data_IF_657107799859
#
_entry.id   IF_657107799859
#
_cell.length_a   1.000
_cell.length_b   1.000
_cell.length_c   1.000
_cell.angle_alpha   90.00
_cell.angle_beta   90.00
_cell.angle_gamma   90.00
#
_symmetry.space_group_name_H-M   'P 1'
#
loop_
_entity.id
_entity.type
_entity.pdbx_description
1 polymer ?
#
# COMPACT_ATOMS: atom_id res chain seq x y z
N UNK A 1 -61.25 -14.29 82.31
CA UNK A 1 -60.67 -13.16 82.24
C UNK A 1 -59.17 -13.03 80.65
N UNK A 2 -59.64 -12.45 79.37
CA UNK A 2 -58.74 -12.32 78.87
C UNK A 2 -57.61 -13.32 77.62
N UNK A 3 -58.04 -13.98 76.63
CA UNK A 3 -56.87 -14.96 76.19
C UNK A 3 -56.17 -13.81 75.54
N UNK A 4 -54.90 -14.05 75.23
CA UNK A 4 -53.95 -13.43 74.58
C UNK A 4 -53.40 -14.14 73.40
N UNK A 5 -54.14 -14.37 72.18
CA UNK A 5 -53.39 -14.65 71.44
C UNK A 5 -52.57 -14.10 70.88
N UNK A 6 -51.22 -14.64 70.65
CA UNK A 6 -50.01 -13.86 70.28
C UNK A 6 -49.70 -14.55 68.57
N UNK A 7 -49.47 -13.25 67.97
CA UNK A 7 -50.03 -13.77 66.29
C UNK A 7 -48.15 -13.64 65.74
N UNK A 8 -47.64 -15.03 65.43
CA UNK A 8 -46.30 -14.47 65.17
C UNK A 8 -46.66 -14.89 63.62
N UNK A 9 -45.87 -13.44 63.37
CA UNK A 9 -45.80 -13.31 61.69
C UNK A 9 -44.37 -13.55 61.23
N UNK A 10 -44.61 -14.75 60.07
CA UNK A 10 -42.85 -14.49 59.83
C UNK A 10 -42.79 -14.01 58.68
N UNK A 11 -41.46 -13.20 58.47
CA UNK A 11 -41.95 -12.05 57.69
C UNK A 11 -40.73 -12.88 56.81
N UNK A 12 -41.82 -13.96 55.28
CA UNK A 12 -40.57 -14.45 54.24
C UNK A 12 -40.28 -13.92 53.19
N UNK A 13 -39.05 -13.14 53.20
CA UNK A 13 -37.96 -12.88 52.47
C UNK A 13 -38.49 -13.50 50.96
N UNK A 14 -39.38 -13.51 50.14
CA UNK A 14 -38.77 -13.87 48.83
C UNK A 14 -38.19 -12.63 47.99
N UNK A 15 -36.91 -13.40 47.69
CA UNK A 15 -36.23 -12.35 46.46
C UNK A 15 -36.71 -12.69 45.24
N UNK A 16 -37.52 -11.88 44.90
CA UNK A 16 -37.82 -11.33 43.27
C UNK A 16 -36.87 -10.99 42.44
N UNK A 17 -36.60 -11.61 41.65
CA UNK A 17 -35.73 -11.07 40.36
C UNK A 17 -36.53 -10.29 39.10
N UNK A 18 -36.67 -9.15 39.49
CA UNK A 18 -37.09 -8.17 38.69
C UNK A 18 -36.05 -8.43 37.18
N UNK A 19 -36.68 -9.69 35.75
CA UNK A 19 -35.69 -9.80 34.89
C UNK A 19 -37.16 -9.17 33.99
N UNK A 20 -36.51 -7.90 32.67
CA UNK A 20 -37.93 -7.51 31.79
C UNK A 20 -37.90 -8.57 30.79
N UNK A 21 -39.21 -9.27 30.87
CA UNK A 21 -40.03 -9.99 29.77
C UNK A 21 -40.70 -9.22 28.83
N UNK A 22 -40.43 -9.03 27.64
CA UNK A 22 -41.16 -8.42 27.19
C UNK A 22 -41.85 -9.39 25.47
N UNK A 23 -43.38 -9.99 25.65
CA UNK A 23 -44.29 -10.88 25.30
C UNK A 23 -43.36 -12.33 24.97
N UNK A 24 -42.70 -12.64 26.66
CA UNK A 24 -42.41 -13.67 27.36
C UNK A 24 -42.84 -13.55 28.59
N UNK A 25 -43.40 -14.73 29.32
CA UNK A 25 -43.41 -15.13 30.54
C UNK A 25 -42.46 -15.79 31.52
N UNK A 26 -41.05 -16.61 30.90
CA UNK A 26 -40.21 -16.62 30.64
C UNK A 26 -38.77 -16.53 30.42
N UNK A 27 -38.43 -14.79 30.92
CA UNK A 27 -37.11 -14.39 29.83
C UNK A 27 -36.19 -15.24 30.62
N UNK A 28 -35.04 -15.63 29.55
CA UNK A 28 -34.16 -16.13 29.42
C UNK A 28 -33.09 -15.97 31.42
N UNK A 29 -32.89 -16.39 31.61
CA UNK A 29 -32.40 -16.41 33.15
C UNK A 29 -30.80 -15.49 33.38
N UNK A 30 -30.30 -15.94 32.26
CA UNK A 30 -29.11 -14.65 31.37
C UNK A 30 -29.13 -13.05 31.21
N UNK A 31 -30.69 -13.32 30.99
CA UNK A 31 -31.08 -11.87 30.36
C UNK A 31 -31.76 -10.75 31.43
N UNK A 32 -31.49 -9.56 31.12
CA UNK A 32 -31.84 -8.58 32.04
C UNK A 32 -33.10 -8.09 31.14
N UNK A 33 -32.93 -7.92 29.76
CA UNK A 33 -34.52 -7.89 29.00
C UNK A 33 -34.30 -9.04 28.33
N UNK A 34 -35.36 -9.82 27.97
CA UNK A 34 -35.89 -10.38 26.67
C UNK A 34 -36.67 -10.19 26.34
N UNK A 35 -36.94 -10.07 24.96
CA UNK A 35 -37.87 -9.82 23.86
C UNK A 35 -38.04 -10.55 22.63
N UNK A 36 -39.33 -11.37 23.26
CA UNK A 36 -39.78 -12.27 22.41
C UNK A 36 -40.80 -12.05 21.13
N UNK A 37 -40.24 -12.55 20.12
CA UNK A 37 -41.73 -11.79 19.18
C UNK A 37 -40.90 -12.90 17.49
N UNK A 38 -41.87 -13.28 16.32
CA UNK A 38 -41.90 -14.03 15.72
C UNK A 38 -41.63 -13.10 13.94
N UNK A 39 -42.62 -11.66 14.69
CA UNK A 39 -42.80 -10.67 13.17
C UNK A 39 -42.17 -9.46 13.69
N UNK A 40 -41.73 -9.29 15.05
CA UNK A 40 -41.60 -7.84 15.32
C UNK A 40 -39.82 -7.66 15.77
N UNK A 41 -39.76 -6.50 15.23
CA UNK A 41 -38.35 -6.16 15.52
C UNK A 41 -38.16 -4.76 17.08
N UNK A 42 -37.25 -4.46 17.41
CA UNK A 42 -36.99 -3.57 18.26
C UNK A 42 -36.43 -2.02 17.33
N UNK A 43 -36.70 -0.91 17.42
CA UNK A 43 -36.45 0.04 16.85
C UNK A 43 -35.40 0.87 18.01
N UNK A 44 -33.93 0.98 17.98
CA UNK A 44 -33.10 1.74 18.33
C UNK A 44 -33.44 3.24 18.60
N UNK A 45 -33.66 3.96 19.40
CA UNK A 45 -33.17 5.70 19.83
C UNK A 45 -32.79 6.13 18.45
N UNK A 46 -33.74 6.60 17.85
CA UNK A 46 -33.30 7.81 16.03
C UNK A 46 -33.03 8.75 16.73
N UNK A 47 -32.26 8.99 15.84
CA UNK A 47 -30.69 10.25 16.38
C UNK A 47 -29.87 10.53 15.25
N UNK A 48 -30.12 12.31 14.81
CA UNK A 48 -29.29 12.57 13.68
C UNK A 48 -27.82 13.20 14.25
N UNK A 49 -27.09 12.16 14.07
CA UNK A 49 -25.63 12.39 14.05
C UNK A 49 -25.25 13.44 13.22
N UNK A 50 -24.67 14.58 13.56
CA UNK A 50 -23.65 15.57 13.21
C UNK A 50 -22.44 15.38 12.78
N UNK A 51 -21.44 14.37 13.96
CA UNK A 51 -20.38 14.41 13.68
C UNK A 51 -20.12 12.99 14.68
N UNK A 52 -19.46 12.11 14.45
CA UNK A 52 -18.45 10.81 14.71
C UNK A 52 -18.81 10.85 16.44
N UNK A 53 -18.19 12.56 16.98
CA UNK A 53 -17.92 12.30 18.15
C UNK A 53 -18.99 13.33 19.19
N UNK A 54 -20.35 13.55 18.53
CA UNK A 54 -21.48 14.21 19.03
C UNK A 54 -22.23 13.38 20.32
N UNK A 55 -22.03 14.16 21.52
CA UNK A 55 -22.72 14.07 22.61
C UNK A 55 -24.24 14.04 22.65
N UNK A 56 -24.89 13.39 22.71
CA UNK A 56 -26.47 13.18 22.65
C UNK A 56 -27.12 13.67 23.82
N UNK A 57 -26.55 14.57 25.15
CA UNK A 57 -26.80 15.68 25.74
C UNK A 57 -25.37 16.01 26.45
N UNK A 58 -26.14 16.17 27.68
CA UNK A 58 -24.92 16.56 28.97
C UNK A 58 -24.17 16.44 29.32
N UNK A 59 -24.29 14.54 29.74
CA UNK A 59 -23.78 13.70 30.17
C UNK A 59 -22.86 12.76 28.86
N UNK A 60 -21.97 12.59 29.62
CA UNK A 60 -20.83 11.63 28.09
C UNK A 60 -21.74 10.40 27.56
N UNK A 61 -22.11 9.95 26.72
CA UNK A 61 -22.02 9.01 25.97
C UNK A 61 -21.70 7.43 26.85
N UNK A 62 -22.65 6.78 27.02
CA UNK A 62 -22.62 5.13 27.56
C UNK A 62 -21.15 4.43 26.61
N UNK A 63 -20.39 3.54 27.40
CA UNK A 63 -19.86 2.90 25.69
C UNK A 63 -21.28 1.89 25.80
N UNK A 64 -21.19 1.40 24.29
CA UNK A 64 -22.12 0.45 23.52
C UNK A 64 -23.51 0.93 23.89
N UNK A 65 -23.50 2.45 23.89
CA UNK A 65 -25.01 2.73 23.68
C UNK A 65 -25.17 2.90 22.50
N UNK A 66 -26.47 1.97 22.04
CA UNK A 66 -27.09 1.47 20.75
C UNK A 66 -27.95 2.81 20.13
N UNK A 67 -28.00 3.00 19.07
CA UNK A 67 -28.90 4.33 18.38
C UNK A 67 -28.44 3.31 16.72
N UNK A 68 -29.94 4.29 16.13
CA UNK A 68 -29.99 4.47 14.56
C UNK A 68 -29.39 5.75 14.11
N UNK A 69 -28.69 6.01 13.63
CA UNK A 69 -28.28 7.28 12.65
C UNK A 69 -29.41 7.58 11.67
N UNK A 70 -30.11 8.67 11.94
CA UNK A 70 -31.21 8.78 10.52
C UNK A 70 -30.69 10.36 9.71
N UNK A 71 -29.60 10.76 10.54
CA UNK A 71 -28.67 11.81 9.47
C UNK A 71 -28.50 11.40 8.33
N UNK A 72 -27.91 12.50 7.74
CA UNK A 72 -27.16 12.80 6.01
C UNK A 72 -25.57 13.04 6.12
N UNK A 73 -25.21 13.46 7.24
CA UNK A 73 -23.99 13.81 7.33
C UNK A 73 -23.16 12.47 7.34
N UNK A 74 -23.29 11.51 8.37
CA UNK A 74 -22.93 10.15 8.44
C UNK A 74 -23.87 9.27 7.48
N UNK A 75 -23.18 8.15 7.43
CA UNK A 75 -24.01 7.31 7.04
C UNK A 75 -25.23 6.94 7.60
N UNK A 76 -26.69 6.87 7.07
CA UNK A 76 -27.68 6.16 7.77
C UNK A 76 -27.33 4.27 8.19
N UNK A 77 -28.04 4.12 9.20
CA UNK A 77 -27.95 2.98 9.89
C UNK A 77 -27.01 2.64 11.41
N UNK A 78 -27.20 1.69 11.92
CA UNK A 78 -27.20 1.02 13.16
C UNK A 78 -25.57 1.78 13.40
N UNK A 79 -25.58 2.41 14.80
CA UNK A 79 -23.96 3.20 15.20
C UNK A 79 -24.37 2.98 17.54
N UNK A 80 -22.87 2.40 17.22
CA UNK A 80 -22.61 2.40 19.04
C UNK A 80 -21.57 3.29 19.60
N UNK A 81 -21.92 3.64 20.42
CA UNK A 81 -20.33 4.81 21.10
C UNK A 81 -19.59 3.32 21.98
N UNK A 82 -18.15 4.10 21.40
CA UNK A 82 -17.37 3.28 21.38
C UNK A 82 -16.05 3.33 22.64
N UNK A 83 -16.66 4.64 23.23
CA UNK A 83 -16.33 5.31 24.57
C UNK A 83 -15.56 6.49 24.08
N UNK A 84 -15.09 7.15 22.96
CA UNK A 84 -14.53 8.22 21.97
C UNK A 84 -15.37 8.74 20.75
N UNK A 85 -15.92 7.53 20.06
CA UNK A 85 -16.76 8.10 18.79
C UNK A 85 -17.83 7.24 18.56
N UNK A 86 -18.61 7.52 17.69
CA UNK A 86 -19.70 6.94 17.17
C UNK A 86 -19.15 5.86 15.76
N UNK A 87 -19.32 4.37 15.81
CA UNK A 87 -18.97 3.29 15.18
C UNK A 87 -19.90 3.01 14.33
N UNK A 88 -20.00 2.86 13.23
CA UNK A 88 -21.30 2.44 12.29
C UNK A 88 -21.15 0.78 12.47
N UNK A 89 -22.12 0.05 12.44
CA UNK A 89 -22.62 -1.20 12.51
C UNK A 89 -22.33 -1.56 10.75
N UNK A 90 -21.42 -2.41 10.60
CA UNK A 90 -21.68 -2.71 9.00
C UNK A 90 -23.07 -2.84 8.19
N UNK A 91 -23.14 -2.03 7.65
CA UNK A 91 -24.46 -1.78 6.80
C UNK A 91 -24.56 -2.52 5.30
N UNK A 92 -23.35 -3.32 4.95
CA UNK A 92 -23.68 -4.15 3.93
C UNK A 92 -24.94 -5.22 4.10
N UNK A 93 -25.06 -5.64 2.84
CA UNK A 93 -26.03 -6.28 1.91
C UNK A 93 -26.00 -7.62 2.55
N UNK A 94 -27.53 -7.86 2.72
CA UNK A 94 -27.19 -9.53 3.68
C UNK A 94 -27.46 -10.39 1.99
N UNK A 95 -27.53 -9.98 0.96
CA UNK A 95 -28.24 -10.91 -0.46
C UNK A 95 -26.67 -11.48 -0.63
N UNK A 96 -27.11 -13.02 -1.10
CA UNK A 96 -25.73 -13.82 -1.02
C UNK A 96 -24.81 -13.32 -2.22
N UNK A 97 -23.58 -13.51 -1.78
CA UNK A 97 -22.48 -12.93 -2.65
C UNK A 97 -22.53 -13.43 -4.37
N UNK A 98 -22.15 -13.05 -5.14
CA UNK A 98 -22.56 -13.21 -6.51
C UNK A 98 -21.73 -12.71 -7.66
N UNK A 99 -21.54 -12.46 -8.57
CA UNK A 99 -20.63 -12.58 -9.65
C UNK A 99 -21.33 -13.24 -10.78
N UNK A 100 -20.86 -12.16 -12.15
CA UNK A 100 -21.25 -12.44 -13.04
C UNK A 100 -20.27 -13.48 -13.98
N UNK A 101 -18.98 -13.36 -13.96
CA UNK A 101 -18.03 -14.01 -14.52
C UNK A 101 -16.67 -13.90 -13.83
N UNK A 102 -15.80 -15.23 -13.60
CA UNK A 102 -14.66 -14.90 -13.44
C UNK A 102 -13.58 -14.33 -14.33
N UNK A 103 -12.39 -13.93 -14.18
CA UNK A 103 -11.26 -13.74 -15.76
C UNK A 103 -9.83 -13.81 -14.74
N UNK A 104 -10.09 -15.80 -15.03
CA UNK A 104 -8.99 -16.56 -14.72
C UNK A 104 -7.54 -15.91 -15.47
N UNK A 105 -8.31 -15.42 -17.08
CA UNK A 105 -6.90 -15.75 -17.89
C UNK A 105 -6.12 -14.41 -17.39
N UNK A 106 -6.31 -13.23 -16.64
CA UNK A 106 -6.32 -12.39 -15.71
C UNK A 106 -5.61 -12.94 -14.37
N UNK A 107 -5.67 -13.86 -14.27
CA UNK A 107 -5.08 -14.35 -12.69
C UNK A 107 -3.41 -13.71 -12.24
N UNK A 108 -3.04 -12.78 -11.46
CA UNK A 108 -2.04 -12.28 -10.70
C UNK A 108 -1.72 -12.90 -9.79
N UNK A 109 -0.52 -13.93 -9.85
CA UNK A 109 0.03 -14.63 -8.91
C UNK A 109 1.28 -13.27 -7.97
N UNK A 110 1.12 -13.21 -6.79
CA UNK A 110 2.22 -12.01 -5.92
C UNK A 110 2.60 -12.68 -4.85
N UNK A 111 4.13 -13.03 -4.94
CA UNK A 111 5.50 -12.93 -5.64
C UNK A 111 4.90 -13.09 -7.20
N UNK A 112 5.14 -13.11 -8.12
CA UNK A 112 5.27 -13.10 -9.62
C UNK A 112 5.42 -14.69 -9.70
N UNK A 113 6.95 -15.15 -9.47
CA UNK A 113 7.50 -16.62 -9.49
C UNK A 113 7.64 -17.34 -8.39
N UNK A 114 7.45 -18.41 -8.68
CA UNK A 114 8.20 -19.62 -7.80
C UNK A 114 8.90 -20.49 -7.69
N UNK A 115 9.88 -20.81 -6.86
CA UNK A 115 11.43 -21.82 -6.92
C UNK A 115 10.74 -23.02 -6.40
N UNK A 116 11.22 -24.53 -6.97
CA UNK A 116 10.94 -25.63 -6.22
C UNK A 116 12.29 -26.05 -5.12
N UNK A 117 11.29 -26.50 -3.92
CA UNK A 117 12.28 -26.32 -2.77
C UNK A 117 12.39 -25.21 -1.78
N UNK A 118 12.01 -23.83 -1.91
CA UNK A 118 11.95 -22.90 -1.39
C UNK A 118 10.49 -22.33 -0.68
N UNK A 119 10.44 -22.08 0.43
CA UNK A 119 9.10 -21.95 0.86
C UNK A 119 8.69 -20.50 0.31
N UNK A 120 6.82 -20.35 -0.23
CA UNK A 120 6.72 -19.54 -0.78
C UNK A 120 5.28 -19.15 0.38
N UNK A 121 5.29 -17.63 0.03
CA UNK A 121 3.76 -16.58 0.77
C UNK A 121 3.82 -15.75 0.13
N UNK A 122 2.74 -15.69 -0.75
CA UNK A 122 2.04 -14.71 -1.66
C UNK A 122 0.33 -15.10 -1.44
N UNK A 123 0.23 -14.41 -2.70
CA UNK A 123 -1.71 -14.50 -2.70
C UNK A 123 -1.71 -14.31 -4.29
N UNK A 124 -2.75 -15.24 -4.82
CA UNK A 124 -3.35 -15.45 -6.03
C UNK A 124 -4.68 -13.86 -5.96
N UNK A 125 -4.59 -13.43 -7.30
CA UNK A 125 -5.89 -12.93 -7.33
C UNK A 125 -6.43 -12.96 -8.73
N UNK A 126 -7.78 -12.81 -8.68
CA UNK A 126 -8.59 -13.37 -9.54
C UNK A 126 -9.30 -12.35 -9.63
N UNK A 127 -9.89 -11.54 -10.91
CA UNK A 127 -10.64 -10.59 -11.70
C UNK A 127 -11.97 -10.99 -11.77
N UNK A 128 -12.98 -10.48 -11.54
CA UNK A 128 -13.91 -10.84 -12.01
C UNK A 128 -14.84 -9.62 -12.06
N UNK A 129 -16.21 -10.07 -12.93
CA UNK A 129 -17.13 -9.08 -13.01
C UNK A 129 -18.46 -9.16 -12.50
N UNK A 130 -19.10 -7.66 -12.55
CA UNK A 130 -20.68 -7.91 -11.99
C UNK A 130 -20.66 -8.43 -10.53
N UNK A 131 -20.04 -8.34 -9.74
CA UNK A 131 -20.34 -8.35 -8.01
C UNK A 131 -20.97 -7.45 -7.37
N UNK A 132 -21.99 -8.23 -6.54
CA UNK A 132 -23.25 -7.64 -6.19
C UNK A 132 -23.19 -6.84 -4.60
N UNK A 133 -22.07 -7.01 -4.21
CA UNK A 133 -21.66 -6.32 -2.92
C UNK A 133 -21.76 -7.24 -1.78
N UNK A 134 -22.15 -8.36 -1.80
CA UNK A 134 -22.26 -9.83 -0.79
C UNK A 134 -21.19 -10.36 -0.26
N UNK A 135 -21.23 -10.86 1.35
CA UNK A 135 -20.60 -10.96 1.71
C UNK A 135 -20.06 -12.32 1.61
N UNK A 136 -18.02 -12.88 1.82
CA UNK A 136 -18.57 -14.80 1.00
C UNK A 136 -17.46 -14.58 2.36
N UNK A 137 -17.54 -16.35 2.61
CA UNK A 137 -16.95 -16.85 3.10
C UNK A 137 -15.59 -17.79 2.38
N UNK A 138 -14.41 -18.07 3.51
CA UNK A 138 -13.77 -19.16 2.27
C UNK A 138 -13.94 -19.93 2.09
N UNK A 139 -13.33 -20.33 0.67
CA UNK A 139 -13.98 -21.64 0.32
C UNK A 139 -12.91 -23.13 0.64
N UNK A 140 -13.18 -24.16 0.07
CA UNK A 140 -12.32 -25.57 0.71
C UNK A 140 -10.77 -25.05 -0.05
N UNK A 141 -9.59 -25.56 0.37
CA UNK A 141 -8.46 -25.17 0.04
C UNK A 141 -8.05 -26.66 -1.18
N UNK A 142 -7.01 -25.85 -2.18
CA UNK A 142 -6.36 -27.19 -3.16
C UNK A 142 -4.78 -27.15 -2.99
N UNK A 143 -4.66 -27.81 -2.85
CA UNK A 143 -2.99 -28.38 -3.58
C UNK A 143 -2.54 -28.40 -5.13
N UNK A 144 -1.80 -27.80 -5.63
CA UNK A 144 -1.43 -27.71 -7.07
C UNK A 144 0.13 -28.26 -6.50
N UNK A 145 1.03 -28.58 -7.68
CA UNK A 145 2.71 -28.61 -6.61
C UNK A 145 3.34 -27.88 -5.78
N UNK A 146 2.46 -28.37 -4.86
CA UNK A 146 3.28 -27.97 -3.97
C UNK A 146 2.45 -26.68 -2.91
N UNK A 147 2.21 -25.77 -3.81
CA UNK A 147 1.54 -24.98 -3.69
C UNK A 147 -0.06 -24.98 -2.98
N UNK A 148 -0.61 -24.34 -1.87
CA UNK A 148 -1.80 -24.81 -1.33
C UNK A 148 -2.81 -23.12 -1.39
N UNK A 149 -3.61 -23.25 -2.16
CA UNK A 149 -4.43 -22.02 -2.47
C UNK A 149 -5.72 -22.38 -1.83
N UNK A 150 -6.18 -20.85 -0.57
CA UNK A 150 -7.15 -20.76 0.07
C UNK A 150 -7.87 -19.35 -0.36
N UNK A 151 -9.42 -19.67 -0.59
CA UNK A 151 -9.98 -17.99 -1.04
C UNK A 151 -9.90 -17.33 0.71
N UNK A 152 -9.59 -16.19 0.36
CA UNK A 152 -10.13 -15.01 1.85
C UNK A 152 -11.61 -15.28 1.83
N UNK A 153 -12.08 -14.89 3.03
CA UNK A 153 -13.47 -14.32 3.56
C UNK A 153 -13.22 -12.74 3.25
N UNK A 154 -14.15 -12.36 2.04
CA UNK A 154 -14.36 -10.75 2.26
C UNK A 154 -15.84 -10.89 1.61
N UNK A 155 -16.11 -9.19 1.10
CA UNK A 155 -16.99 -9.03 0.39
C UNK A 155 -16.63 -8.81 -0.87
N UNK A 156 -17.73 -8.75 -2.24
CA UNK A 156 -17.47 -8.49 -3.15
C UNK A 156 -17.73 -7.15 -3.60
N UNK A 157 -17.12 -6.34 -4.39
CA UNK A 157 -17.01 -4.73 -5.28
C UNK A 157 -18.71 -4.55 -5.66
N UNK A 158 -19.19 -3.26 -5.94
CA UNK A 158 -20.44 -3.37 -6.97
C UNK A 158 -19.74 -3.60 -7.98
N UNK A 159 -19.74 -4.48 -8.79
CA UNK A 159 -19.62 -4.33 -10.47
C UNK A 159 -18.43 -5.14 -10.41
N UNK A 160 -16.83 -4.59 -11.10
CA UNK A 160 -15.93 -5.19 -11.25
C UNK A 160 -14.85 -4.81 -10.03
N UNK A 161 -14.46 -6.33 -9.57
CA UNK A 161 -13.48 -6.92 -8.33
C UNK A 161 -12.18 -7.40 -8.46
N UNK A 162 -11.41 -8.24 -7.67
CA UNK A 162 -11.07 -9.22 -7.24
C UNK A 162 -11.30 -10.26 -6.34
N UNK A 163 -11.25 -11.48 -7.01
CA UNK A 163 -11.10 -12.32 -5.55
C UNK A 163 -9.42 -12.71 -4.93
N UNK A 164 -9.61 -12.73 -4.06
CA UNK A 164 -7.74 -12.80 -3.37
C UNK A 164 -7.81 -14.13 -2.83
N UNK A 165 -6.80 -14.98 -2.99
CA UNK A 165 -6.58 -16.13 -2.49
C UNK A 165 -4.97 -16.48 -1.85
N UNK A 166 -5.37 -17.09 -0.10
CA UNK A 166 -3.96 -17.21 0.27
C UNK A 166 -2.88 -18.00 -0.73
N UNK A 167 -1.70 -17.96 -0.81
CA UNK A 167 -1.41 -19.06 -1.34
C UNK A 167 0.21 -19.19 -0.61
N UNK A 168 0.43 -20.49 -0.16
CA UNK A 168 1.66 -20.97 0.72
C UNK A 168 1.78 -22.43 0.45
N UNK A 169 3.19 -22.45 0.73
CA UNK A 169 3.71 -24.03 0.37
C UNK A 169 4.99 -24.18 0.75
N UNK A 170 5.37 -25.19 -0.42
CA UNK A 170 6.66 -25.33 -0.67
C UNK A 170 6.73 -25.84 -1.89
N UNK A 171 6.76 -25.18 -3.25
CA UNK A 171 6.84 -25.53 -4.75
C UNK A 171 7.52 -26.78 -5.01
N UNK A 172 7.01 -27.52 -5.75
CA UNK A 172 7.38 -29.27 -6.43
C UNK A 172 8.20 -28.36 -8.06
N UNK A 173 7.95 -27.48 -8.32
CA UNK A 173 8.48 -26.42 -10.01
C UNK A 173 8.56 -25.42 -9.75
N UNK A 174 10.19 -25.23 -10.36
CA UNK A 174 10.40 -23.51 -10.44
C UNK A 174 9.39 -22.82 -11.34
N UNK A 175 9.25 -21.67 -11.31
CA UNK A 175 9.13 -20.69 -12.64
C UNK A 175 10.14 -20.78 -13.59
N UNK A 176 9.52 -21.04 -14.85
CA UNK A 176 9.03 -20.72 -16.08
C UNK A 176 7.41 -22.42 -15.74
N UNK A 177 7.77 -23.36 -15.26
CA UNK A 177 6.69 -24.21 -15.16
C UNK A 177 5.75 -23.83 -14.92
N UNK A 178 3.94 -24.32 -16.03
CA UNK A 178 3.26 -23.61 -15.18
C UNK A 178 2.19 -24.60 -13.96
N UNK A 179 1.71 -24.11 -13.28
CA UNK A 179 0.84 -24.45 -12.55
C UNK A 179 -0.62 -23.65 -12.91
N UNK A 180 -1.59 -24.96 -13.01
CA UNK A 180 -2.97 -24.67 -13.05
C UNK A 180 -3.55 -25.14 -12.18
N UNK A 181 -3.97 -23.92 -11.40
CA UNK A 181 -5.65 -24.25 -10.17
C UNK A 181 -7.02 -24.48 -10.84
N UNK A 182 -7.63 -25.09 -10.91
CA UNK A 182 -9.52 -25.54 -11.15
C UNK A 182 -9.97 -24.48 -10.30
N UNK A 183 -10.35 -23.28 -10.60
CA UNK A 183 -11.37 -22.40 -9.85
C UNK A 183 -13.03 -23.07 -9.99
N UNK A 184 -13.73 -23.48 -8.94
CA UNK A 184 -14.39 -23.89 -9.14
C UNK A 184 -15.60 -23.89 -7.52
N UNK A 185 -16.97 -24.16 -7.72
CA UNK A 185 -17.81 -23.77 -6.92
C UNK A 185 -17.28 -24.33 -5.20
N UNK A 186 -16.48 -25.20 -5.19
CA UNK A 186 -15.31 -25.75 -3.98
C UNK A 186 -14.66 -24.91 -3.40
N UNK A 187 -13.70 -24.19 -4.10
CA UNK A 187 -12.71 -23.27 -3.35
C UNK A 187 -13.48 -21.90 -3.48
N UNK A 188 -14.48 -21.02 -4.26
CA UNK A 188 -15.39 -20.19 -4.54
C UNK A 188 -16.99 -20.18 -4.21
N UNK A 189 -17.62 -20.65 -2.86
CA UNK A 189 -18.58 -21.51 -2.77
C UNK A 189 -19.81 -20.72 -3.33
N UNK A 190 -20.11 -19.53 -4.00
CA UNK A 190 -20.92 -18.53 -4.11
C UNK A 190 -21.03 -18.17 -6.03
N UNK A 191 -19.92 -19.29 -6.93
CA UNK A 191 -20.10 -19.38 -7.61
C UNK A 191 -20.86 -20.82 -8.70
N UNK A 192 -21.37 -20.86 -9.44
CA UNK A 192 -21.93 -21.77 -10.87
C UNK A 192 -20.97 -22.45 -11.57
N UNK A 193 -21.31 -23.89 -11.76
CA UNK A 193 -20.68 -24.96 -12.64
C UNK A 193 -20.40 -24.26 -14.08
N UNK A 194 -21.32 -22.66 -14.15
CA UNK A 194 -20.86 -21.98 -15.67
C UNK A 194 -19.90 -20.56 -15.69
N UNK A 195 -19.48 -20.66 -14.16
CA UNK A 195 -18.48 -19.77 -14.09
C UNK A 195 -17.20 -20.43 -13.69
N UNK A 196 -17.08 -21.52 -13.79
CA UNK A 196 -15.67 -22.02 -13.42
C UNK A 196 -14.64 -22.22 -14.80
N UNK A 197 -12.88 -22.07 -14.19
CA UNK A 197 -12.20 -21.28 -14.43
C UNK A 197 -11.25 -22.04 -14.31
N UNK A 198 -10.04 -21.90 -15.17
CA UNK A 198 -8.53 -22.39 -15.32
C UNK A 198 -7.57 -21.64 -14.89
N UNK A 199 -7.69 -20.92 -13.25
CA UNK A 199 -5.85 -20.00 -12.91
C UNK A 199 -4.33 -20.20 -13.67
N UNK A 200 -3.77 -20.29 -14.24
CA UNK A 200 -2.33 -20.34 -14.68
C UNK A 200 -1.31 -19.52 -14.42
N UNK A 201 -0.31 -19.89 -13.60
CA UNK A 201 0.57 -19.14 -12.96
C UNK A 201 1.96 -19.77 -13.03
N UNK A 202 3.07 -18.67 -13.13
CA UNK A 202 4.47 -19.29 -13.21
C UNK A 202 4.83 -20.02 -14.57
N UNK A 203 3.99 -19.33 -15.29
CA UNK A 203 4.51 -20.26 -17.39
C UNK A 203 5.65 -18.65 -17.57
N UNK A 204 6.07 -17.86 -16.99
CA UNK A 204 6.52 -16.96 -17.59
C UNK A 204 8.12 -16.64 -16.17
N UNK A 205 8.98 -15.88 -16.59
CA UNK A 205 9.92 -15.20 -15.72
C UNK A 205 9.43 -14.02 -15.64
N UNK A 206 8.69 -14.25 -15.30
CA UNK A 206 7.95 -11.98 -14.43
C UNK A 206 8.84 -11.64 -13.63
N UNK A 207 8.99 -10.38 -13.95
CA UNK A 207 9.95 -9.28 -12.78
C UNK A 207 8.76 -8.90 -12.10
N UNK A 208 9.14 -8.19 -10.83
CA UNK A 208 8.01 -7.26 -10.12
C UNK A 208 8.85 -5.71 -10.48
N UNK A 209 7.53 -5.16 -10.88
CA UNK A 209 7.98 -3.72 -11.06
C UNK A 209 7.38 -2.71 -9.66
N UNK A 210 8.56 -2.08 -9.32
CA UNK A 210 8.36 -1.11 -8.27
C UNK A 210 8.67 0.31 -8.49
N UNK A 211 7.35 1.00 -8.54
CA UNK A 211 7.62 2.36 -8.95
C UNK A 211 6.98 3.65 -7.99
N UNK A 212 8.19 4.42 -7.63
CA UNK A 212 8.04 5.90 -7.11
C UNK A 212 8.86 7.05 -7.31
N UNK A 213 8.03 7.89 -6.88
CA UNK A 213 8.19 9.53 -7.89
C UNK A 213 8.76 10.38 -5.94
N UNK A 214 9.16 11.50 -6.18
CA UNK A 214 9.32 12.74 -5.71
C UNK A 214 8.87 14.14 -6.78
N UNK A 215 8.59 14.42 -5.90
CA UNK A 215 8.49 16.36 -6.73
C UNK A 215 8.14 17.29 -5.82
N UNK A 216 9.24 18.34 -5.86
CA UNK A 216 9.26 19.48 -4.88
C UNK A 216 10.54 20.14 -5.26
N UNK A 217 10.54 21.00 -4.08
CA UNK A 217 11.46 22.04 -3.68
C UNK A 217 13.40 21.23 -4.14
N UNK A 218 14.12 22.00 -4.33
CA UNK A 218 15.34 22.24 -3.83
C UNK A 218 15.60 22.31 -2.10
N UNK A 219 16.12 21.43 -1.51
CA UNK A 219 16.19 21.98 -0.39
C UNK A 219 18.30 21.74 0.40
N UNK A 220 18.70 22.51 1.12
CA UNK A 220 20.03 22.92 1.65
C UNK A 220 20.45 21.40 2.33
N UNK A 221 21.28 21.08 1.76
CA UNK A 221 21.79 19.81 2.48
C UNK A 221 23.19 19.83 2.26
N UNK A 222 23.99 19.33 3.39
CA UNK A 222 25.68 19.55 3.83
C UNK A 222 26.05 18.21 3.82
N UNK A 223 25.32 16.83 3.22
CA UNK A 223 25.94 15.83 2.90
C UNK A 223 26.98 15.74 1.76
N UNK A 224 27.96 14.63 1.90
CA UNK A 224 29.28 15.13 0.97
C UNK A 224 30.06 16.21 1.30
N UNK A 225 30.22 17.08 2.56
CA UNK A 225 31.25 18.27 2.90
C UNK A 225 30.91 19.41 2.42
N UNK A 226 29.74 19.64 1.47
CA UNK A 226 29.68 20.72 0.83
C UNK A 226 28.19 21.04 0.83
N UNK A 227 28.01 22.54 0.84
CA UNK A 227 26.34 22.80 0.97
C UNK A 227 25.62 22.64 -0.26
N UNK A 228 24.81 21.82 -0.67
CA UNK A 228 23.87 22.10 -1.70
C UNK A 228 22.83 21.93 -1.93
N UNK A 229 21.52 22.93 -2.67
CA UNK A 229 20.30 22.41 -2.34
C UNK A 229 20.05 21.25 -3.53
N UNK A 230 19.12 20.46 -2.88
CA UNK A 230 19.19 18.84 -3.88
C UNK A 230 17.50 18.36 -3.33
N UNK A 231 17.15 17.64 -3.99
CA UNK A 231 15.92 16.75 -3.96
C UNK A 231 16.71 15.64 -4.63
N UNK A 232 16.48 14.57 -3.88
CA UNK A 232 16.77 13.05 -4.10
C UNK A 232 15.76 12.07 -4.07
N UNK A 233 15.82 10.90 -4.92
CA UNK A 233 14.72 9.90 -4.51
C UNK A 233 15.78 8.20 -3.80
N UNK A 234 15.42 7.36 -3.38
CA UNK A 234 16.16 6.53 -3.06
C UNK A 234 15.05 5.01 -3.62
N UNK A 235 15.97 4.01 -4.04
CA UNK A 235 15.19 3.22 -5.08
C UNK A 235 14.10 2.27 -3.68
N UNK A 236 13.18 1.97 -4.33
CA UNK A 236 12.33 0.53 -3.28
C UNK A 236 13.43 0.36 -2.78
N UNK A 237 14.17 -1.01 -2.89
CA UNK A 237 14.89 -1.86 -2.26
C UNK A 237 15.69 -0.91 -1.21
N UNK A 238 16.27 0.05 -1.19
CA UNK A 238 17.06 1.19 -0.48
C UNK A 238 18.63 0.74 -1.14
N UNK A 239 18.63 0.13 -2.07
CA UNK A 239 20.07 -0.31 -2.28
C UNK A 239 20.28 0.96 -3.02
N UNK A 240 19.88 1.94 -4.03
CA UNK A 240 20.69 3.18 -4.30
C UNK A 240 20.04 4.13 -3.83
N UNK A 241 20.55 5.65 -4.08
CA UNK A 241 19.63 7.32 -4.09
C UNK A 241 20.71 8.05 -5.30
N UNK A 242 19.52 8.29 -6.04
CA UNK A 242 20.04 9.39 -7.12
C UNK A 242 19.50 10.85 -6.71
N UNK A 243 20.24 12.19 -6.65
CA UNK A 243 20.00 13.42 -6.43
C UNK A 243 20.29 14.43 -7.69
N UNK A 244 19.34 15.37 -8.05
CA UNK A 244 19.50 16.48 -8.53
C UNK A 244 19.95 17.40 -7.18
N UNK A 245 21.05 18.19 -7.69
CA UNK A 245 21.77 19.09 -6.85
C UNK A 245 22.62 20.34 -7.47
N UNK A 246 22.30 21.16 -6.43
CA UNK A 246 22.79 23.10 -7.30
C UNK A 246 23.88 23.55 -5.98
N UNK A 247 25.49 23.44 -6.25
CA UNK A 247 26.02 24.07 -5.39
C UNK A 247 25.06 25.48 -4.89
N UNK A 248 25.75 25.40 -3.55
CA UNK A 248 25.31 26.67 -2.80
C UNK A 248 26.40 27.98 -3.28
N UNK A 249 25.38 28.95 -3.58
CA UNK A 249 26.15 29.74 -4.26
C UNK A 249 26.33 30.02 -5.90
N UNK A 250 26.26 28.95 -6.82
CA UNK A 250 26.15 28.93 -7.88
C UNK A 250 24.86 29.05 -8.48
N UNK A 251 24.91 28.88 -9.62
CA UNK A 251 23.38 29.42 -10.34
C UNK A 251 22.93 28.09 -10.64
N UNK A 252 21.68 27.85 -11.23
CA UNK A 252 20.95 26.49 -10.72
C UNK A 252 21.57 25.84 -12.50
N UNK A 253 22.12 26.67 -13.20
CA UNK A 253 22.47 26.43 -14.37
C UNK A 253 23.90 25.25 -13.70
N UNK A 254 24.34 25.32 -12.86
CA UNK A 254 25.35 24.07 -12.22
C UNK A 254 24.68 23.44 -11.53
N UNK A 255 23.23 22.53 -12.15
CA UNK A 255 22.51 21.67 -11.25
C UNK A 255 22.98 20.28 -12.18
N UNK A 256 23.43 19.21 -11.24
CA UNK A 256 24.01 17.99 -11.47
C UNK A 256 23.25 16.65 -10.98
N UNK A 257 23.18 15.83 -11.84
CA UNK A 257 22.81 14.79 -11.37
C UNK A 257 24.09 14.21 -10.55
N UNK A 258 23.41 13.04 -9.93
CA UNK A 258 24.08 11.68 -8.92
C UNK A 258 23.71 10.90 -8.35
N UNK A 259 24.71 9.57 -8.16
CA UNK A 259 24.70 8.31 -7.86
C UNK A 259 25.10 7.57 -6.46
N UNK A 260 24.51 7.28 -5.96
CA UNK A 260 25.43 6.86 -4.44
C UNK A 260 24.60 5.22 -4.47
N UNK A 261 25.71 4.12 -3.89
CA UNK A 261 24.85 3.08 -3.40
C UNK A 261 25.23 3.49 -2.03
N UNK A 262 23.78 2.71 -1.27
CA UNK A 262 23.60 3.36 -0.02
C UNK A 262 24.49 1.64 1.02
N UNK A 263 24.79 0.68 0.73
CA UNK A 263 24.89 -0.61 1.67
C UNK A 263 26.54 -0.92 0.62
N UNK A 264 27.37 0.07 1.02
CA UNK A 264 28.61 -0.68 0.72
C UNK A 264 28.95 -0.34 -0.43
N UNK A 265 30.43 -0.31 -0.88
CA UNK A 265 30.77 -0.36 -2.12
C UNK A 265 30.33 -1.33 -3.34
N UNK A 266 29.92 -1.09 -4.62
CA UNK A 266 29.12 -1.41 -5.77
C UNK A 266 29.64 -0.71 -7.04
N UNK A 267 29.54 -2.00 -8.20
CA UNK A 267 30.03 -1.65 -9.10
C UNK A 267 29.02 -1.85 -10.09
N UNK A 268 28.40 -0.58 -11.29
CA UNK A 268 27.21 -0.42 -12.10
C UNK A 268 27.47 -0.67 -13.54
N UNK A 269 26.28 -1.37 -14.31
CA UNK A 269 26.82 -1.19 -15.65
C UNK A 269 25.32 -0.02 -15.66
N UNK A 270 25.53 0.97 -17.03
CA UNK A 270 24.26 2.05 -16.47
C UNK A 270 24.53 2.87 -18.08
N UNK A 271 23.58 3.55 -18.59
CA UNK A 271 23.50 3.74 -19.79
C UNK A 271 22.29 5.21 -19.24
N UNK A 272 22.68 6.02 -20.43
CA UNK A 272 21.80 7.36 -20.48
C UNK A 272 21.29 8.30 -21.43
N UNK A 273 20.37 8.62 -21.67
CA UNK A 273 19.72 9.93 -22.86
C UNK A 273 19.81 10.84 -22.12
N UNK A 274 19.64 12.14 -22.74
CA UNK A 274 19.16 13.56 -22.58
C UNK A 274 18.41 13.68 -23.74
N UNK A 275 17.04 14.14 -23.18
CA UNK A 275 16.14 14.88 -24.41
C UNK A 275 16.56 16.54 -24.05
N UNK A 276 16.77 16.64 -25.92
CA UNK A 276 17.45 18.16 -25.64
C UNK A 276 17.46 19.18 -26.65
N UNK A 277 16.27 19.97 -27.02
CA UNK A 277 15.78 20.38 -27.89
C UNK A 277 15.25 20.12 -29.33
N UNK A 278 16.65 19.78 -29.76
CA UNK A 278 16.67 18.66 -31.01
C UNK A 278 17.66 17.69 -31.42
N UNK A 279 18.27 17.31 -30.37
CA UNK A 279 19.83 15.97 -30.08
C UNK A 279 19.65 15.62 -29.03
N UNK A 280 19.54 14.25 -29.54
CA UNK A 280 19.92 13.09 -28.23
C UNK A 280 21.20 12.51 -28.01
N UNK A 281 21.84 13.04 -26.51
CA UNK A 281 23.20 12.46 -26.17
C UNK A 281 22.74 11.66 -25.52
N UNK A 282 24.14 10.55 -25.50
CA UNK A 282 23.93 9.38 -24.73
C UNK A 282 25.45 9.09 -24.65
N UNK A 283 25.61 8.60 -23.07
CA UNK A 283 26.53 7.75 -22.62
C UNK A 283 26.49 6.43 -21.73
N UNK A 284 27.43 5.89 -21.52
CA UNK A 284 27.38 4.64 -21.06
C UNK A 284 28.45 4.21 -20.40
N UNK A 285 28.48 3.59 -19.30
CA UNK A 285 29.09 2.29 -18.67
C UNK A 285 29.30 1.12 -18.21
N UNK A 286 29.97 -0.07 -18.39
CA UNK A 286 29.74 -1.58 -18.26
C UNK A 286 30.93 -1.60 -16.66
N UNK A 287 31.08 -0.60 -16.44
CA UNK A 287 32.16 -0.73 -14.91
C UNK A 287 32.56 0.65 -13.77
N UNK A 288 31.15 1.29 -13.84
CA UNK A 288 31.38 2.66 -13.17
C UNK A 288 31.40 1.64 -11.52
N UNK A 289 32.71 2.27 -11.24
CA UNK A 289 32.74 2.15 -9.31
C UNK A 289 32.33 3.27 -8.64
N UNK A 290 30.94 2.49 -7.68
CA UNK A 290 31.13 3.29 -6.26
C UNK A 290 31.33 2.48 -5.12
N UNK A 291 33.18 3.46 -4.99
CA UNK A 291 34.08 2.61 -4.16
C UNK A 291 33.59 3.00 -3.02
N UNK A 292 32.54 3.37 -2.63
CA UNK A 292 32.48 3.50 -0.66
C UNK A 292 30.89 4.29 -0.95
N UNK A 293 30.27 3.32 0.08
CA UNK A 293 28.73 3.80 0.37
C UNK A 293 28.23 5.26 0.84
N UNK A 294 27.68 5.40 0.84
CA UNK A 294 27.19 6.49 1.05
C UNK A 294 27.80 8.02 0.42
N UNK A 295 28.51 7.70 -0.53
CA UNK A 295 29.24 8.32 -1.44
C UNK A 295 28.41 8.84 -2.77
N UNK A 296 28.37 9.97 -2.97
CA UNK A 296 27.67 11.06 -4.32
C UNK A 296 28.60 10.95 -4.92
N UNK A 297 28.20 10.04 -6.49
CA UNK A 297 29.20 9.84 -7.83
C UNK A 297 28.62 10.93 -8.85
N UNK A 298 29.23 11.62 -9.31
CA UNK A 298 28.29 12.30 -10.56
C UNK A 298 29.63 12.51 -11.69
N UNK A 299 29.37 13.40 -12.71
CA UNK A 299 30.38 13.62 -13.84
C UNK A 299 30.47 15.43 -13.45
N UNK A 300 32.08 15.29 -13.48
CA UNK A 300 32.45 17.40 -12.94
C UNK A 300 33.24 17.78 -12.16
N UNK A 301 33.15 16.54 -10.66
CA UNK A 301 33.52 17.01 -9.37
C UNK A 301 33.22 18.22 -8.55
N UNK A 302 33.48 18.46 -7.59
CA UNK A 302 33.73 17.91 -6.36
C UNK A 302 32.40 17.93 -5.18
N UNK A 303 31.35 17.26 -4.58
CA UNK A 303 32.30 16.75 -3.32
C UNK A 303 31.63 15.45 -2.52
N UNK A 304 32.85 14.62 -2.24
CA UNK A 304 33.02 13.22 -1.36
C UNK A 304 32.90 12.25 -2.99
N UNK A 305 34.11 11.93 -3.75
CA UNK A 305 33.92 10.89 -4.56
C UNK A 305 34.00 11.32 -5.60
N UNK A 306 34.76 11.98 -6.17
CA UNK A 306 35.23 12.27 -7.95
C UNK A 306 35.31 10.73 -8.56
N UNK A 307 34.83 10.92 -10.17
CA UNK A 307 34.81 9.40 -10.48
C UNK A 307 36.09 8.92 -10.98
N UNK A 308 35.51 7.48 -10.14
CA UNK A 308 36.88 6.23 -10.18
C UNK A 308 36.65 5.01 -11.31
N UNK A 309 37.23 5.68 -12.53
CA UNK A 309 36.68 4.54 -13.62
C UNK A 309 37.76 3.61 -13.64
N UNK A 310 37.01 2.37 -14.26
CA UNK A 310 38.05 1.81 -15.52
C UNK A 310 37.08 0.99 -16.69
N UNK A 311 36.89 2.13 -18.19
CA UNK A 311 37.21 2.26 -19.11
C UNK A 311 35.52 1.41 -20.20
N UNK A 312 35.34 2.56 -21.06
CA UNK A 312 36.12 3.41 -21.68
C UNK A 312 36.19 4.71 -21.28
N UNK A 313 36.01 5.00 -20.47
CA UNK A 313 35.72 6.65 -19.78
C UNK A 313 33.70 7.03 -19.83
N UNK A 314 33.11 6.35 -18.57
CA UNK A 314 33.06 8.09 -17.76
C UNK A 314 32.02 7.94 -16.17
N UNK A 315 32.63 8.91 -15.68
CA UNK A 315 31.59 9.45 -14.22
C UNK A 315 29.89 9.37 -14.93
N UNK A 316 29.14 9.55 -13.85
CA UNK A 316 27.80 9.18 -13.90
C UNK A 316 26.95 10.48 -14.72
N UNK A 317 26.77 10.15 -15.90
CA UNK A 317 25.75 10.88 -16.10
C UNK A 317 26.69 12.44 -16.94
N UNK A 318 25.95 13.49 -17.43
CA UNK A 318 26.63 14.46 -17.92
C UNK A 318 26.14 15.68 -16.95
N UNK A 319 27.29 16.61 -16.72
CA UNK A 319 26.87 17.74 -15.99
C UNK A 319 25.79 18.76 -16.55
N UNK A 320 24.83 19.62 -15.42
CA UNK A 320 24.27 21.03 -16.05
C UNK A 320 22.77 20.05 -16.44
N UNK A 321 22.14 19.39 -15.55
CA UNK A 321 20.44 19.29 -16.07
C UNK A 321 19.66 20.20 -16.00
N UNK A 322 20.04 21.80 -16.49
CA UNK A 322 19.57 22.35 -16.78
C UNK A 322 20.22 24.23 -16.86
N UNK A 323 21.41 23.62 -18.04
CA UNK A 323 21.92 24.58 -18.73
C UNK A 323 21.30 25.36 -19.38
N UNK A 324 20.63 26.58 -19.42
CA UNK A 324 20.14 27.24 -20.86
C UNK A 324 18.78 26.97 -20.70
N UNK A 325 17.88 25.90 -20.58
CA UNK A 325 16.92 25.01 -20.46
C UNK A 325 16.89 23.52 -19.70
N UNK A 326 15.78 23.53 -19.45
CA UNK A 326 15.30 22.25 -18.44
C UNK A 326 15.86 21.25 -19.39
N UNK A 327 16.34 20.27 -19.05
CA UNK A 327 16.52 18.80 -20.13
C UNK A 327 15.83 17.92 -18.95
N UNK A 328 15.04 16.92 -19.90
CA UNK A 328 14.79 15.74 -19.87
C UNK A 328 15.51 14.24 -19.64
N UNK A 329 16.07 14.04 -18.88
CA UNK A 329 17.22 13.09 -18.78
C UNK A 329 16.43 11.24 -18.23
N UNK A 330 17.04 10.46 -19.05
CA UNK A 330 16.24 8.48 -18.03
C UNK A 330 17.83 8.29 -18.26
N UNK A 331 17.79 7.56 -16.55
CA UNK A 331 18.96 6.96 -16.29
C UNK A 331 18.60 5.66 -16.42
N UNK A 332 19.31 4.52 -16.82
CA UNK A 332 19.25 3.16 -16.33
C UNK A 332 20.46 2.29 -15.65
N UNK A 333 20.16 1.69 -15.14
CA UNK A 333 21.44 0.57 -14.35
C UNK A 333 21.04 -0.25 -13.86
N UNK A 334 22.37 -1.53 -13.95
CA UNK A 334 21.87 -2.70 -12.85
C UNK A 334 23.79 -2.53 -12.14
N UNK A 335 23.60 -3.40 -11.05
CA UNK A 335 24.78 -4.09 -10.57
C UNK A 335 25.55 -5.19 -11.33
N UNK A 336 27.49 -5.12 -11.21
CA UNK A 336 27.93 -6.20 -12.05
C UNK A 336 27.76 -7.50 -11.70
N UNK A 337 26.90 -7.85 -10.53
CA UNK A 337 26.58 -8.68 -9.74
C UNK A 337 25.83 -9.97 -10.20
N UNK A 338 25.97 -10.85 -10.86
CA UNK A 338 25.00 -11.86 -11.71
C UNK A 338 24.18 -12.39 -10.92
N UNK A 339 24.11 -12.53 -9.69
CA UNK A 339 23.17 -12.90 -8.73
C UNK A 339 22.21 -11.71 -8.30
N UNK A 340 22.82 -10.85 -8.87
CA UNK A 340 21.40 -9.35 -8.74
C UNK A 340 20.14 -9.53 -10.03
N UNK A 341 19.54 -9.88 -9.72
CA UNK A 341 18.62 -9.97 -11.47
C UNK A 341 17.33 -8.71 -11.10
N UNK A 342 18.36 -7.10 -10.49
CA UNK A 342 17.58 -6.00 -10.39
C UNK A 342 17.90 -5.26 -11.57
N UNK A 343 17.20 -4.31 -12.42
CA UNK A 343 17.39 -3.17 -12.88
C UNK A 343 16.76 -2.04 -12.99
N UNK A 344 17.59 -0.99 -12.53
CA UNK A 344 16.49 -0.08 -12.27
C UNK A 344 16.59 0.84 -13.84
N UNK A 345 15.81 2.15 -13.63
CA UNK A 345 15.26 2.98 -14.16
C UNK A 345 14.82 4.31 -13.73
N UNK A 346 15.92 5.47 -14.35
CA UNK A 346 14.79 7.12 -13.20
C UNK A 346 15.00 7.56 -14.78
N UNK A 347 13.97 8.67 -14.17
CA UNK A 347 13.41 9.47 -15.07
C UNK A 347 13.41 10.60 -14.43
N UNK A 348 14.08 12.17 -14.63
CA UNK A 348 14.71 13.28 -14.30
C UNK A 348 14.79 14.57 -14.97
N UNK A 349 14.07 15.41 -14.34
CA UNK A 349 13.94 16.37 -14.78
C UNK A 349 14.06 17.79 -13.59
N UNK A 350 14.40 18.93 -13.75
CA UNK A 350 14.38 20.27 -12.98
C UNK A 350 13.87 21.24 -13.84
N UNK A 351 13.09 22.19 -12.99
CA UNK A 351 12.95 23.76 -13.39
C UNK A 351 12.99 24.66 -12.30
N UNK A 352 13.73 25.65 -13.20
CA UNK A 352 13.93 26.97 -12.44
C UNK A 352 13.49 28.03 -12.94
N UNK A 353 13.27 29.62 -12.52
CA UNK A 353 12.66 30.91 -13.41
C UNK A 353 13.91 31.12 -14.63
N UNK A 354 15.10 30.85 -14.29
CA UNK A 354 15.96 31.03 -14.96
C UNK A 354 17.17 30.30 -14.16
N UNK A 355 18.40 29.80 -15.81
CA UNK A 355 19.25 29.00 -15.11
C UNK A 355 20.56 29.81 -14.83
N UNK A 356 20.49 30.85 -15.18
CA UNK A 356 21.22 32.12 -14.41
C UNK A 356 21.09 32.88 -12.88
N UNK A 357 20.30 32.29 -12.11
CA UNK A 357 19.60 32.63 -10.71
C UNK A 357 20.81 31.96 -9.94
N UNK A 358 21.51 32.43 -9.13
CA UNK A 358 22.03 31.62 -8.10
C UNK A 358 20.88 30.68 -7.01
N UNK A 359 21.65 29.68 -6.46
CA UNK A 359 21.13 28.75 -5.21
C UNK A 359 21.92 29.53 -4.23
N UNK A 360 21.22 30.31 -3.92
CA UNK A 360 21.56 31.14 -2.44
C UNK A 360 21.05 30.99 -1.19
N UNK A 361 20.82 31.95 -0.53
CA UNK A 361 20.22 32.27 0.56
C UNK A 361 19.16 33.49 0.54
N UNK A 362 18.99 34.22 -0.26
CA UNK A 362 18.20 34.82 -1.51
C UNK A 362 17.14 34.05 -2.15
N UNK A 363 17.67 33.66 -3.05
CA UNK A 363 16.53 32.83 -3.39
C UNK A 363 15.84 31.43 -2.87
N UNK A 364 17.06 31.22 -2.14
CA UNK A 364 16.65 29.68 -1.19
C UNK A 364 16.47 30.14 0.22
N UNK A 365 15.51 30.86 0.55
CA UNK A 365 15.51 31.01 2.59
C UNK A 365 15.15 29.82 3.08
N UNK A 366 15.54 30.57 4.45
CA UNK A 366 15.58 29.23 4.87
C UNK A 366 15.88 27.75 4.51
N UNK A 367 16.77 27.99 3.29
CA UNK A 367 17.64 26.40 2.75
C UNK A 367 16.54 25.78 1.95
N UNK A 368 15.45 26.55 1.27
CA UNK A 368 14.19 25.58 0.62
C UNK A 368 14.41 26.75 -0.98
N UNK A 369 14.72 26.25 -1.86
CA UNK A 369 14.38 27.09 -3.23
C UNK A 369 12.96 26.74 -3.72
N UNK A 370 12.13 27.56 -3.25
CA UNK A 370 10.71 27.12 -3.95
C UNK A 370 10.46 27.72 -5.29
N UNK A 371 11.40 28.61 -6.38
CA UNK A 371 11.09 29.10 -6.99
C UNK A 371 12.27 27.93 -8.07
N UNK A 372 12.47 27.14 -7.46
CA UNK A 372 12.83 25.78 -7.86
C UNK A 372 12.48 24.35 -8.02
N UNK A 373 12.19 23.16 -8.91
CA UNK A 373 11.55 21.89 -8.27
C UNK A 373 12.31 21.38 -9.29
N UNK A 374 12.33 19.97 -8.47
CA UNK A 374 12.89 19.04 -9.37
C UNK A 374 12.26 17.69 -9.12
N UNK A 375 11.70 16.66 -9.96
CA UNK A 375 11.19 15.41 -10.01
C UNK A 375 11.96 14.35 -10.00
N UNK A 376 12.21 13.40 -10.05
CA UNK A 376 12.95 12.19 -10.14
C UNK A 376 11.25 10.70 -9.87
N UNK A 377 11.34 10.08 -10.78
CA UNK A 377 10.77 8.96 -11.21
C UNK A 377 11.73 7.52 -10.98
N UNK A 378 11.71 6.66 -9.83
CA UNK A 378 12.27 5.73 -10.35
C UNK A 378 11.59 4.20 -10.08
N UNK A 379 11.94 3.28 -11.59
CA UNK A 379 11.34 2.24 -11.63
C UNK A 379 12.30 1.33 -11.09
N UNK A 380 12.05 0.44 -10.20
CA UNK A 380 12.74 -1.08 -10.11
C UNK A 380 12.10 -2.00 -10.55
N UNK A 381 12.82 -2.74 -11.57
CA UNK A 381 12.48 -4.28 -12.29
C UNK A 381 12.80 -5.05 -11.44
N UNK A 382 12.55 -6.33 -11.04
CA UNK A 382 13.32 -7.04 -10.48
C UNK A 382 12.78 -8.65 -10.76
N UNK A 383 13.38 -9.89 -11.06
CA UNK A 383 13.01 -10.83 -11.49
C UNK A 383 13.51 -11.63 -9.77
N UNK A 384 12.36 -12.88 -9.76
CA UNK A 384 12.64 -13.24 -8.35
C UNK A 384 13.59 -14.81 -8.56
#
# INVERSE_FOLDING_TARGET
MKIKFQFFALFLSCNIFAQVGINTSNPDPSSILDIVSTNKGVLAPRINLTSTTLQLGTAVNAVGLLIYNNGVILPAGYYFWNGSEWRNIDNSTAVAPGVTSLNCSAANLSPSNYTAGVPYNGYLKIPYTGGNGGKYQPGSSVTVNGLTFILRADKLEYGDGELVFAVSGTPTVSSPAITSVNINSSLVPFITSAQNCTATVGGEDRADIKEIAVLGPLKLNTEGGYANYQQYLTTPDGEFSIRVRTPQGSTFGAADIEIRSNNGPKTIMWNYHTEWRDDEYNGAGNSFALSAGNTWYGNGGSATGGAVSTGPLSAWGDPDVYYFAPEHRRYTWTTTNNADKTMYEAVIMMGAPSYSIDADVTTCPAGTCTSAKAYIIIKQVKAL
#
